data_IF_986029746298
#
_entry.id   IF_986029746298
#
_cell.length_a   1.000
_cell.length_b   1.000
_cell.length_c   1.000
_cell.angle_alpha   90.00
_cell.angle_beta   90.00
_cell.angle_gamma   90.00
#
_symmetry.space_group_name_H-M   'P 1'
#
loop_
_entity.id
_entity.type
_entity.pdbx_description
1 polymer ?
#
# COMPACT_ATOMS: atom_id res chain seq x y z
N UNK A 1 -22.43 17.06 -16.26
CA UNK A 1 -21.03 16.42 -15.34
C UNK A 1 -21.26 17.67 -14.21
N UNK A 2 -21.05 17.27 -13.30
CA UNK A 2 -21.03 17.86 -11.75
C UNK A 2 -20.07 18.59 -11.67
N UNK A 3 -19.53 19.64 -11.10
CA UNK A 3 -18.50 20.88 -10.99
C UNK A 3 -17.61 19.67 -10.31
N UNK A 4 -17.62 18.49 -9.64
CA UNK A 4 -16.12 18.07 -8.81
C UNK A 4 -15.95 16.76 -9.91
N UNK A 5 -16.78 16.29 -11.70
CA UNK A 5 -16.40 15.75 -11.99
C UNK A 5 -15.33 16.24 -13.61
N UNK A 6 -16.42 17.80 -13.53
CA UNK A 6 -15.36 18.45 -14.32
C UNK A 6 -14.29 18.85 -13.90
N UNK A 7 -13.41 19.49 -12.60
CA UNK A 7 -12.36 19.63 -11.69
C UNK A 7 -11.99 18.29 -12.20
N UNK A 8 -11.94 17.17 -12.01
CA UNK A 8 -11.50 15.88 -12.12
C UNK A 8 -10.99 15.66 -13.35
N UNK A 9 -11.79 15.52 -14.37
CA UNK A 9 -11.68 15.59 -15.83
C UNK A 9 -10.23 16.72 -16.32
N UNK A 10 -10.82 18.15 -16.15
CA UNK A 10 -9.31 18.91 -16.37
C UNK A 10 -8.13 18.39 -15.24
N UNK A 11 -8.22 18.36 -14.57
CA UNK A 11 -7.37 17.73 -13.54
C UNK A 11 -6.37 16.20 -14.60
N UNK A 12 -6.89 15.65 -14.47
CA UNK A 12 -6.24 14.72 -15.42
C UNK A 12 -6.41 15.20 -17.22
N UNK A 13 -6.57 15.81 -17.59
CA UNK A 13 -6.04 16.37 -19.00
C UNK A 13 -5.09 17.19 -18.35
N UNK A 14 -4.35 17.90 -17.31
CA UNK A 14 -3.70 18.65 -17.15
C UNK A 14 -2.15 17.73 -16.86
N UNK A 15 -2.24 17.08 -16.08
CA UNK A 15 -1.40 15.64 -15.82
C UNK A 15 -1.14 15.07 -16.88
N UNK A 16 -1.97 14.55 -18.29
CA UNK A 16 -1.46 13.94 -18.99
C UNK A 16 -0.80 14.96 -20.07
N UNK A 17 0.00 16.40 -19.70
CA UNK A 17 0.23 17.01 -21.16
C UNK A 17 -0.58 17.10 -22.42
N UNK A 18 -1.53 17.10 -21.85
CA UNK A 18 -2.87 16.97 -23.19
C UNK A 18 -2.72 18.68 -23.76
N UNK A 19 -3.10 19.50 -25.04
CA UNK A 19 -2.96 20.24 -25.54
C UNK A 19 -4.52 21.14 -24.62
N UNK A 20 -4.67 21.97 -23.63
CA UNK A 20 -5.41 22.74 -23.25
C UNK A 20 -6.38 23.59 -24.06
N UNK A 21 -7.74 23.10 -24.75
CA UNK A 21 -8.08 24.04 -25.51
C UNK A 21 -9.93 23.80 -25.10
N UNK A 22 -10.32 25.30 -25.63
CA UNK A 22 -11.48 25.31 -24.88
C UNK A 22 -12.67 25.57 -25.96
N UNK A 23 -13.69 24.52 -25.94
CA UNK A 23 -14.53 24.55 -26.35
C UNK A 23 -16.15 24.77 -26.41
N UNK A 24 -16.11 25.32 -25.01
CA UNK A 24 -17.32 26.25 -24.71
C UNK A 24 -17.46 27.53 -25.04
N UNK A 25 -18.45 27.92 -24.92
CA UNK A 25 -19.46 29.65 -25.13
C UNK A 25 -18.89 30.02 -23.85
N UNK A 26 -17.77 30.65 -24.00
CA UNK A 26 -17.15 31.65 -23.26
C UNK A 26 -17.83 32.54 -22.10
N UNK A 27 -18.72 33.25 -23.03
CA UNK A 27 -19.71 34.21 -22.53
C UNK A 27 -20.73 33.36 -21.93
N UNK A 28 -21.01 32.45 -21.87
CA UNK A 28 -22.42 31.87 -21.10
C UNK A 28 -21.93 30.22 -20.73
N UNK A 29 -20.84 30.97 -19.41
CA UNK A 29 -20.29 29.73 -18.11
C UNK A 29 -20.66 29.66 -17.23
N UNK A 30 -20.64 28.36 -16.18
CA UNK A 30 -21.04 29.18 -15.07
C UNK A 30 -19.67 28.95 -14.41
N UNK A 31 -19.39 29.79 -13.00
CA UNK A 31 -18.60 30.60 -12.26
C UNK A 31 -17.47 29.56 -11.37
N UNK A 32 -18.04 27.91 -11.55
CA UNK A 32 -17.60 27.09 -11.50
C UNK A 32 -16.53 26.70 -12.28
N UNK A 33 -16.74 26.38 -13.70
CA UNK A 33 -16.54 26.03 -14.72
C UNK A 33 -14.81 27.26 -14.81
N UNK A 34 -15.32 28.13 -15.29
CA UNK A 34 -14.51 29.92 -15.00
C UNK A 34 -13.22 29.36 -13.90
N UNK A 35 -13.36 28.67 -12.31
CA UNK A 35 -12.52 29.15 -11.94
C UNK A 35 -11.83 27.56 -12.25
N UNK A 36 -12.57 26.66 -12.71
CA UNK A 36 -11.49 25.37 -12.76
C UNK A 36 -10.83 25.63 -14.13
N UNK A 37 -11.69 26.14 -15.49
CA UNK A 37 -10.23 26.15 -16.51
C UNK A 37 -9.79 27.66 -16.31
N UNK A 38 -9.68 28.30 -15.15
CA UNK A 38 -8.50 29.27 -15.08
C UNK A 38 -7.86 29.07 -13.57
N UNK A 39 -7.79 28.38 -12.96
CA UNK A 39 -6.87 27.61 -12.01
C UNK A 39 -5.33 27.95 -11.98
N UNK A 40 -4.37 28.67 -12.04
CA UNK A 40 -3.08 28.79 -12.04
C UNK A 40 -2.37 27.91 -11.77
N UNK A 41 -2.42 27.05 -10.70
CA UNK A 41 -2.03 25.99 -10.63
C UNK A 41 -1.88 24.66 -10.96
N UNK A 42 -3.02 24.29 -11.35
CA UNK A 42 -3.35 23.14 -12.45
C UNK A 42 -2.62 23.57 -13.90
N UNK A 43 -2.89 24.75 -14.24
CA UNK A 43 -2.48 25.22 -15.40
C UNK A 43 -0.53 25.17 -16.07
N UNK A 44 -0.21 25.54 -14.62
CA UNK A 44 1.16 25.38 -14.38
C UNK A 44 1.53 24.23 -14.51
N UNK A 45 0.74 23.11 -13.85
CA UNK A 45 0.94 21.81 -14.27
C UNK A 45 1.37 21.17 -15.37
N UNK A 46 0.36 21.33 -16.14
CA UNK A 46 0.40 21.08 -17.32
C UNK A 46 1.26 21.94 -18.50
N UNK A 47 1.65 23.37 -17.71
CA UNK A 47 2.43 23.99 -18.64
C UNK A 47 3.89 23.53 -18.30
N UNK A 48 4.40 23.10 -17.58
CA UNK A 48 5.45 22.47 -17.02
C UNK A 48 6.52 22.79 -18.45
N UNK A 49 7.71 23.33 -18.00
CA UNK A 49 8.78 23.52 -19.39
C UNK A 49 9.81 21.89 -20.24
N UNK A 50 8.98 20.99 -19.01
CA UNK A 50 9.89 19.44 -18.86
C UNK A 50 9.04 18.70 -20.21
N UNK A 51 7.75 19.09 -20.48
CA UNK A 51 6.90 18.52 -21.75
C UNK A 51 6.15 17.03 -21.62
N UNK A 52 6.80 16.40 -20.38
CA UNK A 52 6.48 15.32 -20.16
C UNK A 52 5.20 15.09 -19.04
N UNK A 53 4.24 14.09 -19.40
CA UNK A 53 3.51 13.74 -18.96
C UNK A 53 3.45 12.86 -17.27
N UNK A 54 2.93 13.90 -16.40
CA UNK A 54 2.84 13.74 -15.14
C UNK A 54 2.70 11.40 -14.64
N UNK A 55 4.08 10.95 -14.50
CA UNK A 55 3.94 9.79 -13.94
C UNK A 55 4.08 9.38 -12.35
N UNK A 56 3.37 8.74 -12.21
CA UNK A 56 2.64 7.88 -10.75
C UNK A 56 4.18 7.66 -9.68
N UNK A 57 4.59 8.39 -8.83
CA UNK A 57 5.94 8.23 -8.54
C UNK A 57 5.75 7.33 -7.20
N UNK A 58 5.21 7.64 -6.79
CA UNK A 58 4.51 6.84 -5.28
C UNK A 58 3.04 6.22 -5.02
N UNK A 59 2.47 5.55 -4.64
CA UNK A 59 1.28 4.89 -4.32
C UNK A 59 1.46 5.95 -2.31
N UNK A 60 1.14 7.38 -2.56
CA UNK A 60 0.76 7.86 -0.95
C UNK A 60 -0.56 6.26 -0.75
N UNK A 61 -0.08 5.70 0.15
CA UNK A 61 -1.24 4.94 1.16
C UNK A 61 -1.82 6.20 1.48
N UNK A 62 -2.75 6.56 1.19
CA UNK A 62 -3.63 7.75 1.72
C UNK A 62 -3.45 6.46 3.39
N UNK A 63 -3.07 7.53 4.30
CA UNK A 63 -3.83 8.16 5.52
C UNK A 63 -5.36 7.88 5.62
N UNK A 64 -5.74 5.90 5.24
CA UNK A 64 -7.08 5.34 5.72
C UNK A 64 -6.28 4.94 6.75
N UNK A 65 -7.04 5.59 8.22
CA UNK A 65 -6.23 5.39 9.66
C UNK A 65 -6.37 4.07 9.35
N UNK A 66 -7.23 3.27 8.72
CA UNK A 66 -7.17 1.73 9.39
C UNK A 66 -7.72 1.02 8.71
N UNK A 67 -6.99 0.98 7.25
CA UNK A 67 -7.15 -0.04 6.31
C UNK A 67 -6.28 -1.20 6.36
N UNK A 68 -5.94 -2.16 7.39
CA UNK A 68 -5.25 -3.41 6.94
C UNK A 68 -5.30 -4.05 5.72
N UNK A 69 -3.97 -4.68 4.74
CA UNK A 69 -4.29 -4.67 3.39
C UNK A 69 -4.04 -6.51 3.65
N UNK A 70 -4.13 -7.47 3.11
CA UNK A 70 -4.52 -8.48 3.19
C UNK A 70 -2.87 -8.76 2.16
N UNK A 71 -2.37 -10.04 2.45
CA UNK A 71 -1.23 -10.37 2.11
C UNK A 71 -1.22 -11.55 1.29
N UNK A 72 -0.73 -11.65 -0.45
CA UNK A 72 -0.73 -12.93 -0.57
C UNK A 72 0.36 -13.76 -0.92
N UNK A 73 0.81 -14.76 -1.23
CA UNK A 73 2.08 -15.35 -2.21
C UNK A 73 1.74 -14.94 -3.83
N UNK A 74 2.48 -14.99 -4.42
CA UNK A 74 2.89 -14.81 -5.71
C UNK A 74 3.82 -15.52 -6.57
N UNK A 75 4.03 -15.92 -7.71
CA UNK A 75 4.62 -16.45 -8.04
C UNK A 75 5.80 -15.50 -8.64
N UNK A 76 7.17 -15.43 -8.56
CA UNK A 76 8.05 -14.65 -8.71
C UNK A 76 7.85 -14.27 -10.15
N UNK A 77 8.57 -15.64 -10.98
CA UNK A 77 7.99 -15.35 -12.68
C UNK A 77 6.91 -14.63 -12.97
N UNK A 78 6.03 -13.83 -12.47
CA UNK A 78 4.75 -12.92 -12.79
C UNK A 78 5.63 -11.45 -12.68
N UNK A 79 6.40 -11.31 -11.82
CA UNK A 79 7.03 -10.05 -11.49
C UNK A 79 7.33 -9.15 -12.92
N UNK A 80 7.73 -9.65 -13.87
CA UNK A 80 7.88 -8.63 -15.18
C UNK A 80 6.35 -7.58 -15.10
N UNK A 81 5.19 -8.20 -14.79
CA UNK A 81 3.59 -7.43 -14.69
C UNK A 81 4.04 -6.15 -13.31
N UNK A 82 4.48 -6.53 -12.51
CA UNK A 82 4.28 -6.45 -11.29
C UNK A 82 5.26 -4.98 -11.06
N UNK A 83 4.87 -3.86 -10.25
CA UNK A 83 5.49 -2.82 -9.32
C UNK A 83 6.81 -3.53 -8.74
N UNK A 84 7.95 -3.43 -9.06
CA UNK A 84 9.10 -4.21 -8.03
C UNK A 84 9.03 -4.12 -6.60
N UNK A 85 8.83 -3.13 -6.04
CA UNK A 85 8.62 -2.59 -5.01
C UNK A 85 7.66 -3.68 -3.89
N UNK A 86 6.43 -4.06 -5.26
CA UNK A 86 5.69 -4.83 -4.24
C UNK A 86 6.20 -6.28 -3.45
N UNK A 87 6.70 -6.76 -4.38
CA UNK A 87 7.54 -8.24 -3.83
C UNK A 87 9.07 -7.60 -2.99
N UNK A 88 9.05 -6.78 -2.53
CA UNK A 88 10.37 -6.13 -1.94
C UNK A 88 10.04 -6.03 -0.22
N UNK A 89 10.97 -6.42 0.46
CA UNK A 89 10.77 -6.80 1.83
C UNK A 89 11.99 -6.11 2.61
N UNK A 90 11.61 -5.22 3.63
CA UNK A 90 12.71 -4.91 4.71
C UNK A 90 12.66 -5.61 6.14
N UNK A 91 13.56 -6.27 6.68
CA UNK A 91 13.47 -6.84 7.96
C UNK A 91 14.55 -5.94 8.81
N UNK A 92 13.80 -5.77 10.25
CA UNK A 92 14.63 -4.56 10.97
C UNK A 92 14.82 -5.30 12.32
N UNK A 93 16.23 -6.29 12.23
CA UNK A 93 16.36 -6.76 13.57
C UNK A 93 16.23 -6.19 14.76
N UNK A 94 16.51 -5.07 14.98
CA UNK A 94 16.47 -4.10 16.27
C UNK A 94 15.10 -3.98 16.50
N UNK A 95 13.74 -3.98 15.64
CA UNK A 95 12.41 -3.88 16.12
C UNK A 95 11.30 -4.51 15.67
N UNK A 96 12.32 -5.86 15.41
CA UNK A 96 11.67 -6.97 14.70
C UNK A 96 10.54 -6.97 14.10
N UNK A 97 10.27 -5.55 12.98
CA UNK A 97 9.77 -5.41 12.10
C UNK A 97 9.90 -5.98 10.53
N UNK A 98 9.04 -6.63 9.98
CA UNK A 98 9.06 -7.23 8.21
C UNK A 98 8.05 -5.85 7.80
N UNK A 99 9.05 -5.21 6.85
CA UNK A 99 8.24 -3.74 6.29
C UNK A 99 8.32 -3.54 4.65
N UNK A 100 7.31 -3.26 4.13
CA UNK A 100 7.19 -2.95 2.78
C UNK A 100 7.92 -2.48 2.13
N UNK A 101 8.79 -2.45 1.30
CA UNK A 101 9.48 -1.44 0.42
C UNK A 101 8.85 -0.63 -0.36
N UNK A 102 7.43 -0.56 -1.02
CA UNK A 102 6.37 0.06 -1.57
C UNK A 102 6.02 1.23 -0.65
N UNK A 103 5.27 0.97 0.75
CA UNK A 103 4.93 2.00 1.64
C UNK A 103 5.37 2.14 2.91
N UNK A 104 6.21 1.21 3.43
CA UNK A 104 6.86 1.38 4.36
C UNK A 104 5.85 0.49 5.78
N UNK A 105 4.64 -0.34 5.18
CA UNK A 105 3.79 -0.35 6.19
C UNK A 105 4.20 -1.91 7.00
N UNK A 106 4.39 -2.27 8.13
CA UNK A 106 4.33 -3.29 8.81
C UNK A 106 3.47 -4.53 8.47
N UNK A 107 4.05 -5.77 8.41
CA UNK A 107 3.81 -7.06 8.34
C UNK A 107 2.88 -6.88 9.82
N UNK A 108 1.77 -7.54 9.99
CA UNK A 108 0.85 -7.29 11.08
C UNK A 108 0.01 -9.22 10.85
N UNK A 109 -0.05 -9.02 12.91
CA UNK A 109 -1.53 -10.38 12.89
C UNK A 109 -2.49 -9.71 12.82
N UNK A 110 -3.66 -9.62 12.19
CA UNK A 110 -4.66 -8.75 12.21
C UNK A 110 -5.79 -9.15 13.62
N UNK A 111 -5.74 -7.79 14.19
CA UNK A 111 -6.82 -8.04 15.66
C UNK A 111 -6.17 -8.72 16.84
N UNK A 112 -4.86 -8.58 16.81
CA UNK A 112 -4.46 -9.55 17.88
C UNK A 112 -4.62 -10.84 18.26
N UNK A 113 -5.18 -11.57 17.11
CA UNK A 113 -6.16 -12.75 17.15
C UNK A 113 -4.54 -13.67 17.73
N UNK A 114 -4.58 -14.93 18.21
CA UNK A 114 -4.06 -15.64 18.76
C UNK A 114 -4.50 -17.05 18.65
N UNK A 115 -5.81 -16.98 17.60
CA UNK A 115 -6.45 -18.19 17.23
C UNK A 115 -5.35 -18.87 16.09
N UNK A 116 -5.32 -20.23 15.81
CA UNK A 116 -4.94 -20.60 14.47
C UNK A 116 -5.45 -20.13 13.10
N UNK A 117 -4.94 -20.21 11.96
CA UNK A 117 -5.09 -19.38 10.49
C UNK A 117 -5.15 -17.94 10.64
N UNK A 118 -5.16 -17.08 11.71
CA UNK A 118 -4.76 -15.86 11.95
C UNK A 118 -4.01 -15.37 10.61
N UNK A 119 -5.23 -13.97 10.18
CA UNK A 119 -4.91 -13.57 9.04
C UNK A 119 -3.83 -12.24 9.33
N UNK A 120 -2.45 -12.31 7.95
CA UNK A 120 -1.85 -11.67 8.08
C UNK A 120 -2.11 -10.36 6.98
N UNK A 121 -1.46 -9.48 7.60
CA UNK A 121 -2.34 -8.04 7.06
C UNK A 121 -0.45 -6.86 7.11
N UNK A 122 -1.25 -6.02 6.13
CA UNK A 122 0.09 -4.60 5.88
C UNK A 122 -0.85 -3.46 6.78
N UNK A 123 -0.56 -2.99 7.58
CA UNK A 123 -0.66 -2.35 8.93
C UNK A 123 0.48 -0.87 9.14
N UNK A 124 -0.76 0.22 9.54
CA UNK A 124 0.70 1.45 9.90
C UNK A 124 1.23 0.65 11.03
N UNK A 125 2.91 1.07 11.39
CA UNK A 125 4.16 0.71 12.57
C UNK A 125 3.85 1.08 13.70
N UNK A 126 3.75 0.79 14.50
CA UNK A 126 3.28 1.08 15.34
C UNK A 126 4.31 0.41 16.86
N UNK A 127 5.81 0.40 16.78
CA UNK A 127 6.33 -0.08 17.54
C UNK A 127 6.40 0.56 18.68
N UNK A 128 6.76 -0.29 19.73
CA UNK A 128 6.85 0.35 21.06
C UNK A 128 5.95 1.08 21.98
N UNK A 129 4.78 1.37 20.21
CA UNK A 129 3.50 2.67 21.26
C UNK A 129 2.38 1.48 21.97
N UNK A 130 3.06 1.69 23.45
CA UNK A 130 2.06 1.43 25.13
C UNK A 130 0.02 1.67 24.67
N UNK A 131 0.35 2.50 23.81
CA UNK A 131 -1.31 3.14 23.81
C UNK A 131 -1.77 2.01 22.18
N UNK A 132 -1.15 1.27 21.47
CA UNK A 132 -1.94 0.76 20.26
C UNK A 132 -2.02 -0.79 20.63
N UNK A 133 -3.31 -1.17 19.29
CA UNK A 133 -3.40 -2.81 19.73
C UNK A 133 -2.30 -3.93 19.75
N UNK A 134 -2.07 -4.31 20.76
CA UNK A 134 -1.46 -5.87 20.93
C UNK A 134 0.20 -4.75 21.97
N UNK A 135 0.17 -3.55 21.78
CA UNK A 135 1.45 -2.77 22.03
C UNK A 135 2.48 -2.75 20.89
N UNK A 136 1.88 -2.95 19.70
CA UNK A 136 2.87 -3.17 18.76
C UNK A 136 3.14 -4.45 18.61
N UNK A 137 3.00 -5.46 19.62
CA UNK A 137 3.52 -6.88 19.38
C UNK A 137 2.86 -7.64 17.98
N UNK A 138 2.48 -7.34 17.82
CA UNK A 138 1.72 -8.44 16.82
C UNK A 138 2.19 -7.97 15.42
N UNK A 139 3.37 -7.03 15.46
CA UNK A 139 4.02 -6.59 14.41
C UNK A 139 5.66 -6.78 14.67
N UNK A 140 5.96 -7.34 15.39
CA UNK A 140 7.14 -8.19 16.30
C UNK A 140 7.45 -9.26 15.53
N UNK A 141 8.63 -9.78 14.60
CA UNK A 141 8.68 -10.92 14.34
C UNK A 141 9.96 -11.47 14.12
N UNK A 142 10.53 -12.55 14.74
CA UNK A 142 12.12 -13.49 14.55
C UNK A 142 12.04 -13.84 13.52
N UNK A 143 13.13 -13.42 12.39
CA UNK A 143 13.48 -14.30 11.60
C UNK A 143 14.54 -15.52 11.83
N UNK A 144 14.17 -16.81 12.02
CA UNK A 144 15.01 -17.82 12.31
C UNK A 144 16.01 -18.22 10.81
N UNK A 145 17.16 -18.20 11.04
CA UNK A 145 18.32 -18.13 9.63
C UNK A 145 18.29 -19.76 9.39
N UNK A 146 18.44 -20.59 10.77
CA UNK A 146 18.46 -21.60 10.48
C UNK A 146 17.69 -23.08 10.62
N UNK A 147 16.59 -22.45 10.35
CA UNK A 147 15.00 -23.16 10.84
C UNK A 147 14.06 -22.24 9.25
N UNK A 148 14.61 -21.37 9.17
CA UNK A 148 13.98 -20.62 8.08
C UNK A 148 12.86 -20.34 8.21
N UNK A 149 12.47 -20.55 9.53
CA UNK A 149 11.40 -20.04 9.74
C UNK A 149 10.66 -18.39 10.39
N UNK A 150 9.49 -17.52 10.27
CA UNK A 150 9.45 -16.62 10.74
C UNK A 150 8.69 -16.46 11.81
N UNK A 151 8.36 -16.62 13.05
CA UNK A 151 7.91 -16.50 14.26
C UNK A 151 7.32 -15.16 14.89
N UNK A 152 5.85 -15.49 15.10
CA UNK A 152 5.30 -14.18 15.83
C UNK A 152 6.07 -13.88 17.07
N UNK A 153 6.44 -12.54 17.49
CA UNK A 153 6.77 -12.27 18.90
C UNK A 153 5.59 -12.34 19.94
N UNK A 154 4.69 -11.59 19.20
CA UNK A 154 3.26 -12.00 20.03
C UNK A 154 2.65 -13.50 20.72
N UNK A 155 2.57 -14.47 20.17
CA UNK A 155 2.61 -15.12 19.76
C UNK A 155 2.74 -16.70 19.96
N UNK A 156 4.09 -16.64 19.47
CA UNK A 156 4.69 -17.53 19.13
C UNK A 156 4.29 -18.60 17.86
N UNK A 157 3.29 -18.35 17.33
CA UNK A 157 2.74 -18.59 15.37
C UNK A 157 4.12 -18.12 14.77
N UNK A 158 3.98 -19.45 13.54
CA UNK A 158 4.57 -19.46 12.51
C UNK A 158 4.05 -18.62 11.52
N UNK A 159 4.64 -18.08 10.37
CA UNK A 159 4.14 -17.66 9.41
C UNK A 159 3.63 -18.86 8.53
N UNK A 160 2.89 -19.01 7.89
CA UNK A 160 2.41 -20.01 6.60
C UNK A 160 1.78 -19.36 5.52
N UNK A 161 1.90 -20.29 4.60
CA UNK A 161 1.41 -20.11 3.17
C UNK A 161 1.00 -21.05 2.63
N UNK A 162 -0.35 -21.62 2.39
CA UNK A 162 -0.73 -22.69 1.85
C UNK A 162 -1.62 -22.70 0.33
N UNK A 163 -0.80 -22.64 -0.84
CA UNK A 163 -1.70 -22.59 -1.79
C UNK A 163 -2.46 -23.47 -2.80
N UNK A 164 -3.03 -24.33 -1.32
CA UNK A 164 -3.97 -25.12 -1.33
C UNK A 164 -5.53 -24.79 -1.07
N UNK A 165 -5.21 -23.66 -0.31
CA UNK A 165 -6.68 -22.82 0.45
C UNK A 165 -6.60 -21.68 0.32
N UNK A 166 -5.88 -21.12 -1.08
CA UNK A 166 -5.88 -19.78 -1.33
C UNK A 166 -4.16 -19.17 -0.99
N UNK A 167 -4.04 -18.57 -1.75
CA UNK A 167 -2.77 -17.32 -2.01
C UNK A 167 -2.68 -16.91 -0.23
N UNK A 168 -3.66 -16.57 0.46
CA UNK A 168 -3.52 -15.81 1.43
C UNK A 168 -2.46 -16.49 2.62
N UNK A 169 -1.40 -15.64 3.37
CA UNK A 169 -0.83 -15.74 4.46
C UNK A 169 -1.17 -15.75 5.63
N UNK A 170 -1.47 -16.98 6.69
CA UNK A 170 -1.55 -17.07 8.18
C UNK A 170 -0.70 -17.29 8.72
N UNK A 171 -1.29 -17.03 10.29
CA UNK A 171 -0.36 -17.29 11.54
C UNK A 171 -0.39 -19.16 11.95
N UNK A 172 0.42 -19.64 11.84
CA UNK A 172 -0.31 -21.02 12.62
C UNK A 172 0.91 -21.46 13.58
N UNK A 173 0.36 -23.09 13.80
CA UNK A 173 1.71 -23.59 15.09
C UNK A 173 2.64 -24.02 14.65
N UNK A 174 4.12 -23.91 14.91
CA UNK A 174 5.26 -23.64 14.41
C UNK A 174 5.38 -25.29 13.92
N UNK A 175 4.92 -25.84 13.33
CA UNK A 175 5.53 -27.88 12.82
C UNK A 175 6.30 -28.38 11.62
N UNK A 176 7.26 -27.61 11.48
CA UNK A 176 7.94 -27.17 10.05
C UNK A 176 7.89 -28.14 9.21
N UNK A 177 6.61 -28.20 8.62
CA UNK A 177 6.17 -28.27 7.31
C UNK A 177 6.87 -27.20 6.25
N UNK A 178 6.51 -28.12 5.21
CA UNK A 178 7.00 -27.64 3.69
C UNK A 178 6.77 -25.74 3.93
N UNK A 179 5.25 -25.41 4.30
CA UNK A 179 4.41 -24.12 3.97
C UNK A 179 4.82 -23.09 5.19
N UNK A 180 5.95 -23.47 6.01
CA UNK A 180 6.48 -22.55 7.16
C UNK A 180 8.10 -21.99 6.69
N UNK A 181 8.74 -22.74 5.43
CA UNK A 181 9.98 -22.44 5.38
C UNK A 181 9.98 -21.30 3.87
#
# INVERSE_FOLDING_TARGET
MTDAEYVTHFSLWAISKAPLLIGCDVTNMSAATLATLTNPEVIAVNQDPLGVQGKKVAFASSKLPNISTEIVVANCSTSSKIEPKRLQWTYNSQDGTIRSALNGRCLSINNCSTVEGATIVLSECHINDSQTQCQGKNQQWTVGIADQTIVSQMNGMCLNFNLQHGPNVDAHTCNEQDYQQ
#
